data_IF_220569456063
#
_entry.id   IF_220569456063
#
_cell.length_a   1.000
_cell.length_b   1.000
_cell.length_c   1.000
_cell.angle_alpha   90.00
_cell.angle_beta   90.00
_cell.angle_gamma   90.00
#
_symmetry.space_group_name_H-M   'P 1'
#
loop_
_entity.id
_entity.type
_entity.pdbx_description
1 polymer ?
#
# COMPACT_ATOMS: atom_id res chain seq x y z
N UNK A 1 47.37 3.93 -93.38
CA UNK A 1 46.68 5.41 -92.83
C UNK A 1 45.11 5.41 -92.85
N UNK A 2 44.71 5.90 -91.59
CA UNK A 2 44.19 7.29 -91.11
C UNK A 2 43.17 7.39 -92.05
N UNK A 3 41.60 8.13 -91.57
CA UNK A 3 41.44 8.30 -90.61
C UNK A 3 40.02 8.15 -90.46
N UNK A 4 39.04 8.41 -89.15
CA UNK A 4 38.09 8.87 -89.16
C UNK A 4 36.71 8.84 -89.94
N UNK A 5 35.47 8.75 -89.90
CA UNK A 5 34.79 9.23 -88.54
C UNK A 5 33.20 8.93 -89.13
N UNK A 6 32.15 8.92 -87.98
CA UNK A 6 30.93 9.52 -87.89
C UNK A 6 30.05 8.47 -87.55
N UNK A 7 29.00 8.46 -86.30
CA UNK A 7 27.79 8.49 -85.44
C UNK A 7 27.01 7.30 -85.31
N UNK A 8 26.70 6.94 -83.69
CA UNK A 8 25.03 6.33 -83.35
C UNK A 8 25.02 5.00 -83.56
N UNK A 9 24.63 4.41 -82.31
CA UNK A 9 23.42 4.30 -81.63
C UNK A 9 23.95 3.88 -80.12
N UNK A 10 22.84 4.35 -79.01
CA UNK A 10 22.51 3.72 -78.13
C UNK A 10 22.59 2.28 -77.79
N UNK A 11 22.66 2.32 -76.39
CA UNK A 11 22.59 1.30 -75.53
C UNK A 11 22.56 1.39 -74.05
N UNK A 12 21.56 2.33 -72.90
CA UNK A 12 21.27 2.35 -71.95
C UNK A 12 20.84 1.13 -71.10
N UNK A 13 21.76 0.09 -70.88
CA UNK A 13 21.43 -0.95 -69.66
C UNK A 13 20.73 -0.53 -68.54
N UNK A 14 19.84 -1.37 -68.68
CA UNK A 14 18.33 -1.34 -67.67
C UNK A 14 19.33 -1.17 -65.93
N UNK A 15 19.02 -0.23 -65.41
CA UNK A 15 18.50 -0.51 -63.60
C UNK A 15 17.98 -1.37 -63.27
N UNK A 16 18.62 -2.13 -62.15
CA UNK A 16 17.96 -3.72 -61.76
C UNK A 16 17.36 -2.94 -60.45
N UNK A 17 15.96 -2.51 -60.95
CA UNK A 17 14.71 -2.04 -60.25
C UNK A 17 14.66 -3.72 -58.85
N UNK A 18 15.12 -3.49 -57.82
CA UNK A 18 14.78 -4.11 -56.71
C UNK A 18 13.18 -3.90 -56.70
N UNK A 19 12.87 -5.59 -57.26
CA UNK A 19 11.26 -4.87 -56.71
C UNK A 19 11.21 -5.31 -55.18
N UNK A 20 10.70 -4.49 -54.14
CA UNK A 20 10.33 -4.74 -52.91
C UNK A 20 9.06 -4.78 -53.25
N UNK A 21 8.43 -5.97 -53.17
CA UNK A 21 7.37 -6.72 -52.80
C UNK A 21 6.80 -5.62 -51.56
N UNK A 22 5.74 -5.21 -51.74
CA UNK A 22 4.85 -4.49 -50.49
C UNK A 22 5.04 -5.28 -49.78
N UNK A 23 4.90 -5.55 -48.65
CA UNK A 23 4.44 -6.35 -47.54
C UNK A 23 3.14 -5.80 -46.87
N UNK A 24 1.81 -6.56 -47.63
CA UNK A 24 0.56 -6.09 -47.19
C UNK A 24 0.51 -5.96 -45.63
N UNK A 25 0.25 -4.95 -45.45
CA UNK A 25 -0.05 -4.30 -43.74
C UNK A 25 -0.24 -5.73 -43.09
N UNK A 26 0.10 -5.72 -42.07
CA UNK A 26 -0.30 -6.51 -40.93
C UNK A 26 -1.83 -6.18 -40.65
N UNK A 27 -2.65 -6.84 -40.65
CA UNK A 27 -3.96 -6.34 -40.57
C UNK A 27 -4.31 -5.74 -38.65
N UNK A 28 -4.37 -4.43 -39.04
CA UNK A 28 -4.36 -3.70 -38.05
C UNK A 28 -5.62 -4.41 -36.97
N UNK A 29 -5.00 -4.66 -35.74
CA UNK A 29 -5.60 -5.48 -34.56
C UNK A 29 -7.23 -4.78 -34.58
N UNK A 30 -8.01 -4.94 -35.14
CA UNK A 30 -9.53 -4.69 -34.86
C UNK A 30 -9.99 -4.66 -33.33
N UNK A 31 -9.15 -4.24 -32.32
CA UNK A 31 -10.15 -3.77 -30.89
C UNK A 31 -11.20 -3.14 -31.39
N UNK A 32 -12.30 -3.84 -31.26
CA UNK A 32 -13.34 -3.91 -31.57
C UNK A 32 -13.65 -2.36 -29.88
N UNK A 33 -14.21 -1.19 -30.93
CA UNK A 33 -14.61 -0.44 -29.31
C UNK A 33 -15.86 -0.92 -29.05
N UNK A 34 -15.85 -1.39 -28.16
CA UNK A 34 -16.70 -1.91 -27.14
C UNK A 34 -16.20 -3.81 -26.79
N UNK A 35 -15.30 -3.81 -26.96
CA UNK A 35 -14.45 -5.07 -25.92
C UNK A 35 -13.79 -4.03 -24.53
N UNK A 36 -15.20 -3.73 -23.68
CA UNK A 36 -14.32 -3.27 -22.66
C UNK A 36 -14.01 -4.52 -21.60
N UNK A 37 -13.04 -4.69 -22.15
CA UNK A 37 -12.46 -5.57 -21.19
C UNK A 37 -12.56 -5.79 -19.60
N UNK A 38 -14.05 -6.94 -19.32
CA UNK A 38 -14.88 -6.31 -18.12
C UNK A 38 -13.87 -7.02 -17.05
N UNK A 39 -13.58 -6.18 -15.85
CA UNK A 39 -12.71 -6.90 -14.73
C UNK A 39 -13.19 -8.26 -14.98
N UNK A 40 -11.86 -8.81 -14.60
CA UNK A 40 -12.33 -9.99 -13.76
C UNK A 40 -12.93 -10.37 -12.69
N UNK A 41 -14.11 -11.37 -12.74
CA UNK A 41 -15.00 -11.31 -11.41
C UNK A 41 -14.69 -11.37 -10.15
N UNK A 42 -13.45 -11.66 -10.04
CA UNK A 42 -12.81 -11.55 -9.13
C UNK A 42 -12.53 -9.93 -8.17
N UNK A 43 -12.46 -9.22 -9.36
CA UNK A 43 -12.65 -7.62 -9.26
C UNK A 43 -13.49 -7.08 -8.84
N UNK A 44 -14.68 -7.71 -9.85
CA UNK A 44 -15.79 -7.38 -9.30
C UNK A 44 -16.34 -7.44 -8.13
N UNK A 45 -16.59 -8.29 -8.00
CA UNK A 45 -16.78 -9.44 -6.53
C UNK A 45 -16.22 -8.45 -5.33
N UNK A 46 -15.20 -8.16 -5.70
CA UNK A 46 -13.98 -7.25 -4.49
C UNK A 46 -14.96 -5.93 -4.42
N UNK A 47 -14.65 -5.17 -5.49
CA UNK A 47 -15.50 -3.79 -5.89
C UNK A 47 -16.99 -3.60 -4.94
N UNK A 48 -17.91 -4.83 -5.58
CA UNK A 48 -19.09 -4.92 -5.08
C UNK A 48 -19.23 -4.99 -3.55
N UNK A 49 -18.12 -5.58 -2.92
CA UNK A 49 -18.19 -5.55 -1.36
C UNK A 49 -17.14 -4.43 -0.84
N UNK A 50 -16.45 -3.68 -1.74
CA UNK A 50 -16.13 -2.49 -1.06
C UNK A 50 -17.16 -1.36 -1.29
N UNK A 51 -18.10 -1.13 -1.89
CA UNK A 51 -19.05 -0.51 -2.34
C UNK A 51 -20.03 -0.72 -1.18
N UNK A 52 -20.44 -1.83 -0.82
CA UNK A 52 -21.40 -1.81 -0.21
C UNK A 52 -21.08 -1.49 1.27
N UNK A 53 -19.80 -1.81 1.67
CA UNK A 53 -19.00 -1.57 3.16
C UNK A 53 -18.97 -0.43 2.92
N UNK A 54 -18.35 0.46 2.09
CA UNK A 54 -18.30 2.05 2.32
C UNK A 54 -19.36 2.64 1.89
N UNK A 55 -20.25 2.32 1.23
CA UNK A 55 -21.81 2.74 1.56
C UNK A 55 -22.11 2.74 3.09
N UNK A 56 -21.96 2.00 3.97
CA UNK A 56 -22.19 1.85 5.19
C UNK A 56 -21.43 3.26 5.73
N UNK A 57 -20.48 3.40 5.60
CA UNK A 57 -19.32 4.07 6.36
C UNK A 57 -19.61 5.60 5.84
N UNK A 58 -20.37 5.79 4.69
CA UNK A 58 -21.64 7.21 3.93
C UNK A 58 -22.46 7.17 4.82
N UNK A 59 -23.55 6.12 5.16
CA UNK A 59 -24.70 6.54 5.19
C UNK A 59 -25.05 7.56 6.39
N UNK A 60 -23.85 7.97 7.61
CA UNK A 60 -24.09 8.82 8.64
C UNK A 60 -22.81 9.95 7.91
N UNK A 61 -24.06 10.56 7.17
CA UNK A 61 -23.23 12.26 6.70
C UNK A 61 -23.70 12.50 5.44
N UNK A 62 -23.39 13.96 4.62
CA UNK A 62 -23.18 14.46 3.47
C UNK A 62 -22.33 13.43 2.41
N UNK A 63 -23.38 12.99 1.93
CA UNK A 63 -22.53 12.31 0.77
C UNK A 63 -22.23 13.13 -0.72
N UNK A 64 -20.76 13.90 -0.65
CA UNK A 64 -20.33 14.43 -1.97
C UNK A 64 -19.39 14.02 -2.75
N UNK A 65 -19.50 12.95 -3.00
CA UNK A 65 -18.88 12.02 -3.69
C UNK A 65 -19.32 11.26 -4.85
N UNK A 66 -18.79 11.83 -6.01
CA UNK A 66 -19.61 11.28 -7.37
C UNK A 66 -19.13 9.62 -7.31
N UNK A 67 -19.73 8.80 -8.16
CA UNK A 67 -19.50 7.24 -8.19
C UNK A 67 -18.38 6.69 -8.43
N UNK A 68 -17.76 7.29 -9.50
CA UNK A 68 -16.05 7.02 -10.66
C UNK A 68 -15.48 7.46 -9.68
N UNK A 69 -15.32 7.99 -8.58
CA UNK A 69 -14.10 8.82 -7.52
C UNK A 69 -14.05 7.96 -6.29
N UNK A 70 -15.10 6.83 -6.20
CA UNK A 70 -14.93 5.64 -4.98
C UNK A 70 -14.00 4.92 -5.39
N UNK A 71 -12.50 5.09 -4.25
CA UNK A 71 -11.53 4.33 -4.44
C UNK A 71 -11.61 3.14 -3.08
N UNK A 72 -12.62 2.57 -3.49
CA UNK A 72 -13.17 1.67 -2.17
C UNK A 72 -12.10 0.43 -1.70
N UNK A 73 -11.19 0.13 -2.71
CA UNK A 73 -10.44 -1.07 -2.64
C UNK A 73 -9.85 -1.30 -1.00
N UNK A 74 -8.88 -0.18 -0.76
CA UNK A 74 -7.80 -0.32 -0.49
C UNK A 74 -8.76 -0.52 1.24
N UNK A 75 -9.46 0.78 1.32
CA UNK A 75 -10.31 0.89 2.91
C UNK A 75 -11.25 -0.36 3.14
N UNK A 76 -11.48 -1.31 2.22
CA UNK A 76 -11.92 -2.38 2.38
C UNK A 76 -10.92 -3.38 3.08
N UNK A 77 -9.87 -3.78 2.26
CA UNK A 77 -8.65 -4.04 2.75
C UNK A 77 -8.46 -3.95 4.27
N UNK A 78 -8.27 -2.46 4.60
CA UNK A 78 -8.08 -2.11 6.20
C UNK A 78 -8.80 -2.72 7.25
N UNK A 79 -10.59 -2.75 6.63
CA UNK A 79 -11.56 -3.33 7.61
C UNK A 79 -11.32 -4.96 7.36
N UNK A 80 -11.47 -5.75 6.25
CA UNK A 80 -10.78 -6.85 6.68
C UNK A 80 -9.92 -7.42 7.44
N UNK A 81 -8.35 -6.27 7.34
CA UNK A 81 -7.83 -6.67 8.65
C UNK A 81 -7.99 -6.59 9.63
N UNK A 82 -8.76 -5.26 9.83
CA UNK A 82 -9.52 -4.85 11.53
C UNK A 82 -10.33 -6.53 12.19
N UNK A 83 -10.95 -6.99 11.33
CA UNK A 83 -11.30 -8.08 11.58
C UNK A 83 -10.63 -9.06 11.96
N UNK A 84 -9.92 -9.67 11.05
CA UNK A 84 -8.92 -10.43 11.60
C UNK A 84 -8.18 -10.16 12.78
N UNK A 85 -7.69 -8.94 12.34
CA UNK A 85 -6.82 -8.86 13.97
C UNK A 85 -8.13 -8.57 15.00
N UNK A 86 -9.03 -8.47 15.30
CA UNK A 86 -10.14 -8.42 16.37
C UNK A 86 -10.53 -9.68 16.78
N UNK A 87 -10.40 -10.84 16.16
CA UNK A 87 -10.39 -12.05 15.91
C UNK A 87 -9.17 -12.84 17.01
N UNK A 88 -8.08 -12.69 16.49
CA UNK A 88 -6.75 -13.20 17.11
C UNK A 88 -6.48 -12.64 18.76
N UNK A 89 -6.57 -11.18 18.44
CA UNK A 89 -6.41 -10.07 19.64
C UNK A 89 -7.21 -10.48 20.85
N UNK A 90 -8.62 -10.54 20.52
CA UNK A 90 -9.71 -10.03 21.14
C UNK A 90 -10.44 -10.93 21.59
N UNK A 91 -10.37 -12.11 20.64
CA UNK A 91 -11.24 -13.41 21.19
C UNK A 91 -10.49 -14.56 20.95
N UNK A 92 -9.13 -14.26 20.87
CA UNK A 92 -8.21 -15.70 21.26
C UNK A 92 -7.24 -15.06 22.06
N UNK A 93 -7.90 -14.04 22.46
CA UNK A 93 -6.68 -13.67 24.12
C UNK A 93 -6.21 -14.62 24.83
N UNK A 94 -5.34 -14.86 25.43
CA UNK A 94 -4.79 -15.38 26.30
C UNK A 94 -4.76 -17.23 25.97
N UNK A 95 -4.77 -17.52 24.70
CA UNK A 95 -4.70 -18.81 23.93
C UNK A 95 -3.04 -18.88 23.75
N UNK A 96 -2.71 -19.81 23.41
CA UNK A 96 -1.22 -20.27 23.18
C UNK A 96 -1.25 -19.99 21.56
N UNK A 97 -2.14 -20.52 20.82
CA UNK A 97 -2.71 -20.04 19.59
C UNK A 97 -2.86 -18.75 18.81
N UNK A 98 -3.66 -18.09 20.17
CA UNK A 98 -3.60 -16.56 19.85
C UNK A 98 -2.39 -16.11 19.78
N UNK A 99 -1.43 -15.99 20.70
CA UNK A 99 0.12 -15.59 21.41
C UNK A 99 0.86 -15.64 20.14
N UNK A 100 1.05 -16.85 19.74
CA UNK A 100 1.97 -17.18 18.61
C UNK A 100 1.29 -16.56 17.49
N UNK A 101 0.31 -16.47 16.38
CA UNK A 101 -0.91 -15.93 15.73
C UNK A 101 -0.16 -14.36 15.45
N UNK A 102 -0.31 -13.77 16.61
CA UNK A 102 0.12 -12.20 16.97
C UNK A 102 1.57 -12.21 16.76
N UNK A 103 2.28 -12.76 17.51
CA UNK A 103 3.90 -13.11 17.43
C UNK A 103 4.15 -13.01 16.09
N UNK A 104 3.78 -14.12 15.31
CA UNK A 104 4.32 -14.01 13.72
C UNK A 104 3.38 -12.97 12.74
N UNK A 105 2.38 -12.44 13.26
CA UNK A 105 1.82 -11.28 12.47
C UNK A 105 1.79 -9.68 12.43
N UNK A 106 0.52 -9.08 13.10
CA UNK A 106 0.96 -7.93 13.73
C UNK A 106 1.70 -7.53 15.11
N UNK A 107 1.09 -8.35 15.86
CA UNK A 107 2.36 -8.17 16.93
C UNK A 107 3.91 -8.15 17.18
N UNK A 108 4.02 -9.48 15.90
CA UNK A 108 5.29 -9.08 15.75
C UNK A 108 6.23 -7.67 15.41
N UNK A 109 5.32 -6.98 14.38
CA UNK A 109 6.06 -5.59 13.77
C UNK A 109 5.55 -4.58 14.87
N UNK A 110 4.67 -4.60 15.97
CA UNK A 110 4.09 -3.44 16.42
C UNK A 110 3.77 -3.66 18.05
N UNK A 111 4.07 -5.12 18.61
CA UNK A 111 3.77 -5.32 19.75
C UNK A 111 2.64 -5.29 20.40
N UNK A 112 2.30 -4.90 21.65
CA UNK A 112 0.74 -4.69 22.38
C UNK A 112 0.10 -3.81 21.58
N UNK A 113 0.61 -2.78 20.83
CA UNK A 113 -0.12 -1.97 19.61
C UNK A 113 -0.94 -2.61 19.01
N UNK A 114 -0.92 -4.01 19.08
CA UNK A 114 -1.75 -5.02 17.58
C UNK A 114 -3.16 -5.05 18.47
N UNK A 115 -3.08 -4.92 20.21
CA UNK A 115 -4.41 -5.15 20.64
C UNK A 115 -5.65 -3.65 20.13
N UNK A 116 -4.58 -2.61 19.75
CA UNK A 116 -5.77 -1.35 19.50
C UNK A 116 -5.92 -1.48 17.90
N UNK A 117 -4.96 -2.39 17.13
CA UNK A 117 -4.70 -2.07 15.47
C UNK A 117 -6.27 -2.27 15.17
N UNK A 118 -7.37 -2.84 15.38
CA UNK A 118 -8.79 -3.38 14.87
C UNK A 118 -9.49 -1.85 14.55
N UNK A 119 -9.26 -1.18 15.66
CA UNK A 119 -9.73 0.29 16.14
C UNK A 119 -8.82 1.28 15.25
N UNK A 120 -7.96 1.28 15.26
CA UNK A 120 -6.93 1.92 14.30
C UNK A 120 -7.56 2.36 12.88
N UNK A 121 -7.28 0.78 12.33
CA UNK A 121 -7.28 0.24 11.32
C UNK A 121 -9.24 0.90 10.76
N UNK A 122 -10.19 0.69 11.22
CA UNK A 122 -11.63 0.86 10.81
C UNK A 122 -11.89 2.42 10.63
N UNK A 123 -10.82 3.07 11.69
CA UNK A 123 -10.99 4.93 11.84
C UNK A 123 -10.03 5.36 10.72
N UNK A 124 -8.87 4.30 9.95
CA UNK A 124 -8.46 4.98 8.77
C UNK A 124 -9.25 4.51 7.55
N UNK A 125 -9.58 3.37 7.69
CA UNK A 125 -10.73 2.76 6.77
C UNK A 125 -11.95 3.41 6.46
N UNK A 126 -12.91 4.30 7.58
CA UNK A 126 -13.53 4.56 7.49
C UNK A 126 -13.54 6.88 7.05
N UNK A 127 -12.26 7.27 7.31
CA UNK A 127 -11.48 8.45 7.28
C UNK A 127 -11.22 8.05 5.68
N UNK A 128 -10.95 6.98 4.86
CA UNK A 128 -10.19 6.97 3.31
C UNK A 128 -11.83 6.60 2.61
N UNK A 129 -12.79 5.97 3.42
CA UNK A 129 -14.32 5.65 2.62
C UNK A 129 -14.80 7.32 2.24
N UNK A 130 -14.39 8.26 3.01
CA UNK A 130 -15.38 9.52 3.25
C UNK A 130 -14.24 10.72 2.52
N UNK A 131 -13.22 10.16 2.46
CA UNK A 131 -12.33 11.22 1.62
C UNK A 131 -11.45 10.73 0.23
N UNK A 132 -12.12 10.94 -0.92
CA UNK A 132 -11.91 10.80 -2.38
C UNK A 132 -9.79 10.59 -2.15
N UNK A 133 -9.38 9.84 -2.76
CA UNK A 133 -7.64 10.33 -3.17
C UNK A 133 -7.53 11.57 -3.89
N UNK A 134 -7.38 12.62 -2.71
CA UNK A 134 -6.49 13.60 -3.12
C UNK A 134 -5.25 12.74 -2.89
N UNK A 135 -3.54 12.83 -4.08
CA UNK A 135 -2.52 11.83 -4.18
C UNK A 135 -1.81 12.38 -2.16
N UNK A 136 -2.41 13.65 -2.45
CA UNK A 136 -1.14 14.36 -1.22
C UNK A 136 -2.27 14.30 0.43
N UNK A 137 -3.14 14.39 0.12
CA UNK A 137 -3.80 14.06 1.90
C UNK A 137 -3.41 12.76 1.96
N UNK A 138 -3.96 11.69 1.29
CA UNK A 138 -3.81 10.21 1.32
C UNK A 138 -2.24 9.84 1.76
N UNK A 139 -1.06 10.64 1.57
CA UNK A 139 0.21 10.93 1.80
C UNK A 139 0.22 10.74 3.23
N UNK A 140 -0.54 12.17 3.42
CA UNK A 140 -0.14 12.87 5.28
C UNK A 140 -0.84 11.82 5.81
N UNK A 141 -2.01 11.22 5.79
CA UNK A 141 -2.66 10.65 6.56
C UNK A 141 -1.79 9.70 6.68
N UNK A 142 -1.47 9.01 5.79
CA UNK A 142 -0.68 8.15 5.94
C UNK A 142 0.76 7.93 6.50
N UNK A 143 1.50 8.42 6.25
CA UNK A 143 2.67 9.36 7.27
C UNK A 143 2.15 9.29 8.53
N UNK A 144 1.43 9.91 8.65
CA UNK A 144 0.66 10.58 10.43
C UNK A 144 0.54 9.61 10.86
N UNK A 145 -0.51 8.23 10.61
CA UNK A 145 -0.57 7.31 10.89
C UNK A 145 0.08 6.40 11.16
N UNK A 146 1.59 5.85 10.12
CA UNK A 146 2.51 4.86 10.68
C UNK A 146 3.38 5.69 11.61
N UNK A 147 3.36 6.67 11.68
CA UNK A 147 3.99 7.70 12.76
C UNK A 147 3.62 7.46 14.15
N UNK A 148 2.33 7.54 14.41
CA UNK A 148 1.70 7.38 15.73
C UNK A 148 2.02 6.11 16.00
N UNK A 149 1.66 4.95 15.19
CA UNK A 149 1.70 3.47 15.17
C UNK A 149 3.23 2.60 15.76
N UNK A 150 4.21 3.61 14.99
CA UNK A 150 5.48 3.47 15.52
C UNK A 150 5.78 3.76 16.79
N UNK A 151 5.18 4.91 17.05
CA UNK A 151 6.19 5.98 18.12
C UNK A 151 5.43 5.09 19.41
N UNK A 152 3.61 4.50 19.41
CA UNK A 152 2.88 3.94 20.65
C UNK A 152 3.85 2.76 20.91
N UNK A 153 4.33 2.10 19.52
CA UNK A 153 5.04 0.63 19.93
C UNK A 153 6.53 0.74 20.30
N UNK A 154 6.98 2.34 20.34
CA UNK A 154 8.49 2.28 20.80
C UNK A 154 8.19 2.77 22.23
N UNK A 155 7.09 3.37 22.94
CA UNK A 155 6.78 3.16 24.17
C UNK A 155 6.26 2.02 24.82
N UNK A 156 5.56 0.82 23.88
CA UNK A 156 5.70 -0.47 24.59
C UNK A 156 6.63 -1.20 24.29
N UNK A 157 7.57 -0.62 24.04
CA UNK A 157 8.84 -1.40 23.97
C UNK A 157 10.00 -1.00 25.44
N UNK A 158 9.87 -0.17 25.39
CA UNK A 158 10.74 0.84 26.31
C UNK A 158 9.89 0.10 27.99
N UNK A 159 8.41 0.66 27.97
CA UNK A 159 7.79 -0.07 28.70
C UNK A 159 7.47 -1.34 29.01
N UNK A 160 7.49 -2.31 28.40
CA UNK A 160 7.72 -3.53 28.61
C UNK A 160 9.03 -4.16 28.51
N UNK A 161 9.85 -3.60 29.05
CA UNK A 161 10.96 -4.07 29.40
C UNK A 161 12.24 -4.52 28.66
N UNK A 162 11.76 -3.72 27.12
CA UNK A 162 13.03 -3.92 26.26
C UNK A 162 13.85 -4.95 25.67
N UNK A 163 13.00 -6.20 25.51
CA UNK A 163 13.30 -7.63 24.84
C UNK A 163 14.14 -7.25 23.60
N UNK A 164 15.17 -7.72 23.59
CA UNK A 164 15.83 -8.11 22.30
C UNK A 164 15.79 -8.93 21.50
N UNK A 165 16.02 -8.69 19.87
CA UNK A 165 15.44 -9.62 19.00
C UNK A 165 15.90 -10.81 19.21
N UNK A 166 17.61 -11.17 19.71
CA UNK A 166 17.79 -12.35 20.09
C UNK A 166 16.61 -13.81 20.93
N UNK A 167 15.80 -12.51 21.48
CA UNK A 167 14.91 -13.29 22.56
C UNK A 167 13.65 -14.22 21.48
N UNK A 168 13.53 -13.89 20.08
CA UNK A 168 12.80 -14.13 19.08
C UNK A 168 11.10 -13.18 19.29
N UNK A 169 10.59 -13.75 17.80
CA UNK A 169 9.22 -12.64 18.25
C UNK A 169 8.40 -12.95 19.13
N UNK A 170 7.92 -13.86 20.01
CA UNK A 170 7.23 -13.85 21.16
C UNK A 170 7.34 -13.16 22.07
N UNK A 171 8.97 -12.63 22.65
CA UNK A 171 8.96 -11.50 23.09
C UNK A 171 9.05 -10.17 22.65
N UNK A 172 9.40 -9.77 21.65
CA UNK A 172 9.67 -8.64 21.09
C UNK A 172 7.51 -8.48 20.78
N UNK A 173 6.90 -9.37 20.51
CA UNK A 173 5.67 -9.08 20.35
C UNK A 173 4.98 -8.74 21.77
N UNK A 174 5.17 -9.13 23.08
CA UNK A 174 5.02 -8.56 24.53
C UNK A 174 5.06 -7.30 24.43
N UNK A 175 5.88 -7.29 23.91
CA UNK A 175 6.43 -5.60 23.98
C UNK A 175 6.02 -4.05 22.87
N UNK A 176 7.28 -4.16 22.15
CA UNK A 176 6.60 -2.98 20.95
C UNK A 176 7.01 -3.72 19.91
N UNK A 177 7.13 -5.24 19.73
CA UNK A 177 7.29 -5.64 18.10
C UNK A 177 8.59 -5.44 17.88
N UNK A 178 8.97 -5.80 16.38
CA UNK A 178 9.95 -5.22 15.91
C UNK A 178 10.15 -3.33 15.85
N UNK A 179 9.39 -2.90 15.16
CA UNK A 179 9.24 -1.12 15.35
C UNK A 179 9.52 -0.72 16.24
N UNK A 180 8.48 -1.09 17.22
CA UNK A 180 8.80 -0.60 18.33
C UNK A 180 10.15 -0.14 19.08
N UNK A 181 11.11 -1.83 18.98
CA UNK A 181 12.43 -2.17 19.13
C UNK A 181 13.08 -1.11 18.76
N UNK A 182 12.98 -1.14 17.41
CA UNK A 182 14.34 -0.42 16.38
C UNK A 182 13.89 1.26 16.49
N UNK A 183 12.80 2.10 17.03
CA UNK A 183 12.97 3.26 17.28
C UNK A 183 13.09 3.57 19.23
N UNK A 184 12.17 2.62 19.88
CA UNK A 184 12.65 2.64 21.47
C UNK A 184 13.59 2.53 21.89
N UNK A 185 14.81 1.26 21.21
CA UNK A 185 15.98 0.78 22.18
C UNK A 185 16.50 1.98 21.55
N UNK A 186 17.00 2.41 20.76
CA UNK A 186 18.09 3.28 20.24
C UNK A 186 18.12 4.36 21.28
N UNK A 187 16.53 5.07 21.21
CA UNK A 187 16.47 6.31 21.79
C UNK A 187 16.18 5.73 24.03
N UNK A 188 16.37 4.98 24.01
CA UNK A 188 16.26 4.60 25.69
C UNK A 188 17.98 4.19 25.88
N UNK A 189 18.99 3.82 25.16
CA UNK A 189 20.35 3.69 25.23
C UNK A 189 20.82 4.96 25.19
N UNK A 190 20.47 6.30 24.03
CA UNK A 190 21.10 7.30 24.23
C UNK A 190 20.66 8.31 25.12
N UNK A 191 19.19 7.95 25.69
CA UNK A 191 18.76 9.23 26.68
C UNK A 191 17.98 8.64 27.87
N UNK A 192 18.06 7.21 28.51
CA UNK A 192 17.62 6.93 29.32
C UNK A 192 15.84 6.69 29.09
N UNK A 193 15.32 5.47 29.54
CA UNK A 193 13.96 5.21 29.55
C UNK A 193 13.53 6.66 29.47
N UNK A 194 13.05 7.41 30.79
CA UNK A 194 12.57 8.52 30.47
C UNK A 194 12.59 9.64 29.16
N UNK A 195 13.91 9.57 29.23
CA UNK A 195 14.15 10.60 28.42
C UNK A 195 14.14 10.25 26.28
N UNK A 196 13.71 8.67 26.60
CA UNK A 196 13.33 7.82 25.32
C UNK A 196 11.92 8.09 25.27
N UNK A 197 11.05 8.02 26.26
CA UNK A 197 10.00 8.12 26.67
C UNK A 197 9.24 9.95 26.57
N UNK A 198 10.06 11.04 26.32
CA UNK A 198 9.76 12.20 26.06
C UNK A 198 10.21 12.45 24.91
N UNK A 199 10.99 11.87 24.15
CA UNK A 199 11.12 12.32 22.25
C UNK A 199 9.48 11.40 22.00
N UNK A 200 9.67 10.39 22.50
CA UNK A 200 8.14 9.74 21.52
C UNK A 200 7.23 10.07 22.07
N UNK A 201 7.08 10.90 22.57
CA UNK A 201 6.11 11.67 23.30
C UNK A 201 5.73 13.14 22.42
N UNK A 202 7.06 13.73 22.17
CA UNK A 202 6.64 14.94 21.06
C UNK A 202 6.70 14.21 19.46
N UNK A 203 7.24 12.95 19.25
CA UNK A 203 6.74 12.34 17.51
C UNK A 203 5.45 11.91 18.18
N UNK A 204 4.84 11.25 18.83
CA UNK A 204 3.60 11.05 18.91
C UNK A 204 2.99 12.53 18.35
N UNK A 205 3.00 13.38 19.46
CA UNK A 205 2.07 14.63 19.44
C UNK A 205 2.69 15.49 18.04
N UNK A 206 3.83 15.42 16.98
CA UNK A 206 3.81 15.04 15.59
C UNK A 206 2.52 14.55 14.99
N UNK A 207 2.71 13.38 14.97
CA UNK A 207 2.08 12.39 14.33
C UNK A 207 0.76 12.87 14.21
N UNK A 208 0.07 13.38 15.36
CA UNK A 208 -1.55 13.49 15.85
C UNK A 208 -1.36 15.05 14.83
N UNK A 209 -0.44 16.06 15.00
CA UNK A 209 -0.64 16.76 13.93
C UNK A 209 -0.32 16.84 12.80
N UNK A 210 0.14 15.93 12.04
CA UNK A 210 0.05 15.43 10.58
C UNK A 210 -1.15 14.99 9.83
N UNK A 211 -2.00 14.00 11.54
CA UNK A 211 -3.14 13.80 11.03
C UNK A 211 -4.62 14.73 10.85
N UNK A 212 -3.66 15.67 11.77
CA UNK A 212 -5.11 16.87 11.54
C UNK A 212 -5.12 17.98 10.74
#
# INVERSE_FOLDING_TARGET
MAKSSTSTSRGRAPGKGSSTRARKPDPTPTRYVGDEDKPALTVRAWMGLAHGVGGLFRAFGPETLEKDQRRDGLPLLLVLLAVIGAVVEWFFIGTEAGAAISAFSVGGLVGRVAFVMPVLLVFLAGWMFRHPSSVHDNGRIGIGFGLFVVTIAGFCHIAGGRPQPREGLPALSGAGGVFGWMIGEPLAMLLTDVGGCIVLGVLTLLSVLILT
#
